data_IF_833245494620
#
_entry.id   IF_833245494620
#
_cell.length_a   1.000
_cell.length_b   1.000
_cell.length_c   1.000
_cell.angle_alpha   90.00
_cell.angle_beta   90.00
_cell.angle_gamma   90.00
#
_symmetry.space_group_name_H-M   'P 1'
#
loop_
_entity.id
_entity.type
_entity.pdbx_description
1 polymer ?
#
# COMPACT_ATOMS: atom_id res chain seq x y z
N UNK A 1 35.38 61.04 31.83
CA UNK A 1 36.36 60.34 31.29
C UNK A 1 36.18 58.87 32.01
N UNK A 2 35.86 57.80 30.78
CA UNK A 2 35.90 56.46 30.98
C UNK A 2 35.40 55.94 29.64
N UNK A 3 36.30 56.33 28.25
CA UNK A 3 36.20 55.81 27.25
C UNK A 3 36.66 54.51 27.86
N UNK A 4 35.64 52.96 26.77
CA UNK A 4 35.64 53.25 25.62
C UNK A 4 35.54 52.01 24.42
N UNK A 5 34.75 51.17 25.04
CA UNK A 5 34.96 49.44 24.62
C UNK A 5 34.96 48.99 23.36
N UNK A 6 35.97 48.74 22.80
CA UNK A 6 35.92 48.80 21.82
C UNK A 6 35.17 47.61 20.93
N UNK A 7 34.22 47.68 20.20
CA UNK A 7 33.33 46.61 19.48
C UNK A 7 34.05 46.08 18.32
N UNK A 8 34.85 45.30 17.98
CA UNK A 8 35.74 44.69 16.89
C UNK A 8 34.61 44.78 15.31
N UNK A 9 34.87 45.95 14.46
CA UNK A 9 33.71 45.67 13.30
C UNK A 9 33.98 44.79 12.88
N UNK A 10 33.09 44.27 12.60
CA UNK A 10 32.40 42.71 11.71
C UNK A 10 33.45 43.31 10.37
N UNK A 11 34.55 43.14 9.94
CA UNK A 11 35.59 42.77 8.57
C UNK A 11 34.94 42.17 7.59
N UNK A 12 33.90 42.62 6.96
CA UNK A 12 33.17 41.66 5.68
C UNK A 12 33.57 40.96 5.11
N UNK A 13 33.43 39.48 5.40
CA UNK A 13 33.86 38.35 5.06
C UNK A 13 33.20 37.92 3.55
N UNK A 14 34.31 37.92 2.28
CA UNK A 14 34.26 37.70 1.28
C UNK A 14 33.34 36.27 0.47
N UNK A 15 32.02 36.60 0.21
CA UNK A 15 31.22 34.93 0.17
C UNK A 15 32.03 34.35 -0.89
N UNK A 16 32.93 33.22 -0.48
CA UNK A 16 33.74 32.25 -0.62
C UNK A 16 34.57 31.60 0.03
N UNK A 17 35.26 31.98 1.04
CA UNK A 17 36.38 31.14 1.71
C UNK A 17 35.73 30.90 3.40
N UNK A 18 35.76 30.39 4.62
CA UNK A 18 35.01 30.45 5.56
C UNK A 18 36.75 30.99 6.05
N UNK A 19 36.45 31.86 7.42
CA UNK A 19 38.02 32.23 7.93
C UNK A 19 38.47 30.83 8.42
N UNK A 20 39.93 30.58 8.66
CA UNK A 20 40.52 29.72 8.88
C UNK A 20 40.20 28.97 10.48
N UNK A 21 40.00 30.56 11.14
CA UNK A 21 39.89 30.30 12.45
C UNK A 21 38.07 30.07 13.22
N UNK A 22 37.56 30.18 12.01
CA UNK A 22 36.05 30.31 13.01
C UNK A 22 35.35 29.70 13.43
N UNK A 23 35.88 28.05 13.85
CA UNK A 23 35.76 27.02 14.30
C UNK A 23 36.75 26.95 15.63
N UNK A 24 37.05 27.54 15.56
CA UNK A 24 38.39 28.00 16.83
C UNK A 24 37.38 28.77 17.80
N UNK A 25 37.79 30.17 17.11
CA UNK A 25 36.81 31.08 17.78
C UNK A 25 35.56 30.57 18.32
N UNK A 26 34.58 29.90 18.00
CA UNK A 26 33.40 29.29 18.65
C UNK A 26 33.86 28.68 19.28
N UNK A 27 34.28 27.62 19.40
CA UNK A 27 34.52 26.60 20.78
C UNK A 27 35.04 27.08 21.18
N UNK A 28 36.29 28.35 21.43
CA UNK A 28 36.67 29.68 22.66
C UNK A 28 35.76 30.14 22.68
N UNK A 29 34.64 30.82 22.25
CA UNK A 29 33.14 31.41 23.06
C UNK A 29 32.44 30.79 23.53
N UNK A 30 32.29 29.20 22.93
CA UNK A 30 31.47 28.37 23.93
C UNK A 30 32.30 27.83 25.07
N UNK A 31 33.21 27.27 24.98
CA UNK A 31 34.12 27.34 26.03
C UNK A 31 34.38 28.23 27.61
N UNK A 32 34.33 29.32 26.75
CA UNK A 32 34.43 30.84 27.80
C UNK A 32 32.57 30.65 28.58
N UNK A 33 31.57 30.30 28.21
CA UNK A 33 30.31 30.29 28.67
C UNK A 33 30.52 29.68 29.67
N UNK A 34 29.93 29.78 30.75
CA UNK A 34 29.89 29.67 31.88
C UNK A 34 28.81 28.96 32.22
N UNK A 35 27.43 28.73 30.95
CA UNK A 35 26.35 28.57 31.18
C UNK A 35 25.82 27.14 30.22
N UNK A 36 25.34 26.58 30.26
CA UNK A 36 24.71 25.45 29.25
C UNK A 36 24.32 26.23 28.04
N UNK A 37 25.12 25.54 26.72
CA UNK A 37 24.12 26.24 25.58
C UNK A 37 23.75 25.27 24.57
N UNK A 38 22.41 25.89 24.03
CA UNK A 38 21.65 24.77 22.99
C UNK A 38 21.64 25.56 21.99
N UNK A 39 22.39 24.81 20.72
CA UNK A 39 22.21 25.40 19.85
C UNK A 39 21.37 24.52 18.50
N UNK A 40 20.32 25.24 18.01
CA UNK A 40 19.50 24.30 17.23
C UNK A 40 19.52 24.76 16.00
N UNK A 41 19.95 24.05 14.55
CA UNK A 41 20.09 23.88 13.53
C UNK A 41 18.99 23.33 12.41
N UNK A 42 18.31 24.08 12.26
CA UNK A 42 16.91 23.46 11.32
C UNK A 42 17.60 23.31 9.94
N UNK A 43 16.85 22.58 8.83
CA UNK A 43 16.52 22.51 7.48
C UNK A 43 18.81 22.18 7.02
N UNK A 44 19.20 21.36 7.85
CA UNK A 44 20.66 21.03 7.73
C UNK A 44 20.88 20.68 6.58
N UNK A 45 19.93 19.96 5.63
CA UNK A 45 20.01 19.36 4.19
C UNK A 45 20.21 20.83 3.62
N UNK A 46 19.98 21.96 3.21
CA UNK A 46 19.99 22.69 2.92
C UNK A 46 21.82 23.09 2.42
N UNK A 47 22.60 22.77 3.30
CA UNK A 47 24.10 22.69 3.35
C UNK A 47 24.88 21.68 2.73
N UNK A 48 24.80 21.93 1.20
CA UNK A 48 25.98 21.24 0.42
C UNK A 48 27.21 21.34 0.15
N UNK A 49 27.88 22.86 0.73
CA UNK A 49 29.38 22.67 0.69
C UNK A 49 29.60 22.18 1.67
N UNK A 50 31.21 21.39 1.14
CA UNK A 50 32.08 20.95 1.68
C UNK A 50 32.82 21.65 2.95
N UNK A 51 33.01 22.59 2.58
CA UNK A 51 33.78 23.30 3.64
C UNK A 51 32.86 23.69 4.24
N UNK A 52 31.66 23.87 4.57
CA UNK A 52 30.73 24.16 5.65
C UNK A 52 30.71 22.60 6.21
N UNK A 53 30.33 21.77 5.60
CA UNK A 53 30.31 20.11 6.71
C UNK A 53 31.49 19.56 6.80
N UNK A 54 32.62 20.23 6.56
CA UNK A 54 34.10 19.82 7.12
C UNK A 54 34.19 21.49 8.62
N UNK A 55 33.61 22.34 8.43
CA UNK A 55 33.61 22.83 9.83
C UNK A 55 32.73 22.40 10.47
N UNK A 56 31.35 22.36 10.54
CA UNK A 56 30.48 21.49 11.18
C UNK A 56 31.55 19.94 11.83
N UNK A 57 31.78 19.10 10.82
CA UNK A 57 32.25 18.05 11.43
C UNK A 57 33.71 18.20 12.46
N UNK A 58 34.20 19.20 12.43
CA UNK A 58 35.41 20.34 12.92
C UNK A 58 34.72 20.38 14.76
N UNK A 59 34.15 21.41 14.43
CA UNK A 59 33.28 21.79 15.62
C UNK A 59 32.73 20.88 16.09
N UNK A 60 31.88 19.95 16.21
CA UNK A 60 30.76 18.82 16.74
C UNK A 60 31.82 17.97 17.10
N UNK A 61 32.85 17.28 16.77
CA UNK A 61 34.21 16.75 17.15
C UNK A 61 34.39 17.57 18.56
N UNK A 62 34.56 18.64 18.79
CA UNK A 62 34.79 19.17 19.87
C UNK A 62 34.32 20.13 21.08
N UNK A 63 32.92 20.10 20.47
CA UNK A 63 32.15 20.72 21.56
C UNK A 63 32.34 20.32 23.15
N UNK A 64 32.10 21.49 23.92
CA UNK A 64 32.42 21.45 25.20
C UNK A 64 31.53 20.55 26.07
N UNK A 65 31.63 20.39 26.94
CA UNK A 65 30.39 19.13 27.45
C UNK A 65 29.07 19.74 27.73
N UNK A 66 29.57 21.16 28.39
CA UNK A 66 28.22 21.99 28.54
C UNK A 66 27.07 22.78 27.33
N UNK A 67 27.76 22.41 26.27
CA UNK A 67 27.29 23.06 24.56
C UNK A 67 26.93 21.73 24.10
N UNK A 68 25.60 21.61 23.96
CA UNK A 68 24.30 20.81 23.21
C UNK A 68 23.94 21.71 21.47
N UNK A 69 24.10 20.71 20.43
CA UNK A 69 23.79 20.82 19.12
C UNK A 69 22.59 19.86 18.50
N UNK A 70 21.65 20.40 18.40
CA UNK A 70 20.54 19.85 17.98
C UNK A 70 20.27 20.47 16.41
N UNK A 71 20.65 19.15 15.71
CA UNK A 71 20.30 19.28 13.99
C UNK A 71 18.96 18.55 13.71
N UNK A 72 18.08 19.47 13.19
CA UNK A 72 17.05 19.52 12.48
C UNK A 72 17.33 18.95 10.66
N UNK A 73 17.12 17.78 10.22
CA UNK A 73 17.40 17.14 8.92
C UNK A 73 16.62 16.10 7.99
N UNK A 74 16.11 16.34 7.00
CA UNK A 74 15.75 15.24 6.37
C UNK A 74 16.28 14.07 5.65
N UNK A 75 17.86 14.47 5.65
CA UNK A 75 18.68 13.38 5.24
C UNK A 75 19.66 13.29 6.53
N UNK A 76 20.68 12.40 6.27
CA UNK A 76 21.67 12.37 7.20
C UNK A 76 22.87 12.91 6.64
N UNK A 77 23.28 13.87 7.55
CA UNK A 77 23.99 15.32 6.92
C UNK A 77 26.05 14.34 7.14
N UNK A 78 26.82 14.50 6.05
CA UNK A 78 27.60 14.14 6.11
C UNK A 78 28.97 14.73 6.90
N UNK A 79 28.53 15.17 8.51
CA UNK A 79 29.54 15.79 9.16
C UNK A 79 30.03 14.65 10.06
N UNK A 80 30.50 13.44 9.40
CA UNK A 80 30.78 12.05 10.13
C UNK A 80 30.33 11.77 11.66
N UNK A 81 29.23 12.00 11.15
CA UNK A 81 28.46 11.36 12.13
C UNK A 81 28.44 9.53 12.72
N UNK A 82 28.85 9.01 12.08
CA UNK A 82 28.86 7.27 12.27
C UNK A 82 30.25 7.50 13.57
N UNK A 83 31.09 8.24 13.29
CA UNK A 83 32.61 8.91 14.50
C UNK A 83 31.63 9.31 15.67
N UNK A 84 30.75 10.03 15.51
CA UNK A 84 29.84 10.59 16.88
C UNK A 84 29.68 9.84 17.51
N UNK A 85 28.57 8.62 16.47
CA UNK A 85 27.57 7.28 16.98
C UNK A 85 28.69 6.99 17.98
N UNK A 86 29.41 6.21 17.60
CA UNK A 86 30.72 5.45 17.56
C UNK A 86 31.23 6.14 19.39
N UNK A 87 31.66 7.16 19.64
CA UNK A 87 32.19 7.81 20.44
C UNK A 87 31.01 8.21 21.48
N UNK A 88 29.49 7.72 21.11
CA UNK A 88 28.69 8.47 22.34
C UNK A 88 28.20 9.27 22.13
N UNK A 89 29.06 10.40 20.81
CA UNK A 89 28.56 12.48 21.29
C UNK A 89 27.90 12.36 20.48
N UNK A 90 26.83 11.29 20.10
CA UNK A 90 25.76 12.02 19.06
C UNK A 90 24.62 11.00 19.16
N UNK A 91 23.54 11.23 19.68
CA UNK A 91 21.93 10.44 19.20
C UNK A 91 21.43 11.11 18.31
N UNK A 92 20.29 9.95 17.39
CA UNK A 92 19.79 9.90 15.74
C UNK A 92 18.48 9.93 16.48
N UNK A 93 17.90 10.44 16.58
CA UNK A 93 16.25 10.10 16.33
C UNK A 93 15.92 10.19 14.69
N UNK A 94 15.12 9.50 14.39
CA UNK A 94 14.58 9.07 13.14
C UNK A 94 13.16 9.56 13.19
N UNK A 95 12.91 9.46 11.87
CA UNK A 95 11.25 9.77 11.43
C UNK A 95 10.06 8.61 12.11
N UNK A 96 10.93 7.25 12.59
CA UNK A 96 9.89 6.54 13.15
C UNK A 96 10.20 6.92 14.99
N UNK A 97 11.14 6.89 14.90
CA UNK A 97 11.25 7.19 16.89
C UNK A 97 9.98 8.51 17.00
N UNK A 98 9.71 9.47 16.23
CA UNK A 98 8.92 10.57 16.34
C UNK A 98 7.25 10.55 15.78
N UNK A 99 6.92 9.17 15.41
CA UNK A 99 5.79 8.92 15.34
C UNK A 99 5.13 8.36 16.58
N UNK A 100 3.68 9.25 16.58
CA UNK A 100 3.33 9.22 17.88
C UNK A 100 2.46 7.84 17.64
N UNK A 101 2.37 7.34 19.04
CA UNK A 101 2.09 5.67 19.23
C UNK A 101 0.39 5.84 19.03
N UNK A 102 -0.27 5.11 19.04
CA UNK A 102 -2.06 5.30 19.24
C UNK A 102 -2.68 6.12 20.47
N UNK A 103 -1.47 5.65 21.63
CA UNK A 103 -2.14 6.15 22.91
C UNK A 103 -1.87 8.30 22.83
N UNK A 104 -0.57 8.44 21.69
CA UNK A 104 -0.71 9.90 21.79
C UNK A 104 -1.25 10.66 20.78
N UNK A 105 -2.12 9.92 19.72
CA UNK A 105 -2.58 10.01 18.69
C UNK A 105 -4.20 10.45 19.88
N UNK A 106 -4.55 9.31 20.44
CA UNK A 106 -5.81 9.71 21.60
C UNK A 106 -5.45 10.92 22.12
N UNK A 107 -4.49 11.20 22.74
CA UNK A 107 -4.10 12.50 23.55
C UNK A 107 -4.04 13.49 22.64
N UNK A 108 -3.68 13.64 21.78
CA UNK A 108 -3.89 14.79 21.09
C UNK A 108 -5.31 15.29 19.95
N UNK A 109 -5.95 14.26 20.08
CA UNK A 109 -7.07 14.37 19.31
C UNK A 109 -8.00 14.52 21.16
N UNK A 110 -8.16 14.35 21.91
CA UNK A 110 -8.69 14.54 23.58
C UNK A 110 -8.49 16.07 23.81
N UNK A 111 -7.29 17.19 23.44
CA UNK A 111 -7.03 18.11 23.75
C UNK A 111 -7.76 18.87 23.01
N UNK A 112 -8.51 18.85 21.68
CA UNK A 112 -9.45 19.50 21.04
C UNK A 112 -10.61 19.18 21.27
N UNK A 113 -11.30 19.19 22.38
CA UNK A 113 -12.60 19.31 22.27
C UNK A 113 -13.70 19.58 21.67
N UNK A 114 -13.68 20.40 21.38
CA UNK A 114 -14.68 21.37 20.37
C UNK A 114 -14.83 19.87 19.06
N UNK A 115 -14.38 19.30 18.35
CA UNK A 115 -14.12 18.86 17.42
C UNK A 115 -14.74 16.97 17.80
N UNK A 116 -14.83 16.57 19.15
CA UNK A 116 -15.30 15.98 19.47
C UNK A 116 -15.54 14.54 18.64
N UNK A 117 -13.98 13.96 18.29
CA UNK A 117 -13.55 13.28 17.84
C UNK A 117 -13.71 11.79 18.59
N UNK A 118 -14.49 10.85 17.41
CA UNK A 118 -14.68 9.62 18.26
C UNK A 118 -13.82 8.66 17.96
N UNK A 119 -13.27 7.31 19.58
CA UNK A 119 -12.19 6.67 19.36
C UNK A 119 -12.77 5.78 17.35
N UNK A 120 -12.97 5.43 17.23
CA UNK A 120 -13.34 4.93 15.76
C UNK A 120 -12.69 6.02 14.63
N UNK A 121 -13.12 7.43 14.37
CA UNK A 121 -12.53 8.33 13.98
C UNK A 121 -11.09 8.46 14.07
N UNK A 122 -10.25 8.18 15.37
CA UNK A 122 -9.08 8.14 16.03
C UNK A 122 -8.35 7.42 15.35
N UNK A 123 -8.55 6.19 15.52
CA UNK A 123 -8.48 4.71 15.02
C UNK A 123 -8.12 4.65 13.42
N UNK A 124 -9.10 5.05 12.29
CA UNK A 124 -9.08 5.80 10.73
C UNK A 124 -8.17 6.76 10.91
N UNK A 125 -7.70 7.43 11.44
CA UNK A 125 -6.98 8.38 11.20
C UNK A 125 -5.47 8.23 11.76
N UNK A 126 -5.57 7.24 12.84
CA UNK A 126 -4.17 6.59 12.98
C UNK A 126 -4.02 5.55 11.82
N UNK A 127 -4.91 5.03 11.88
CA UNK A 127 -4.02 4.08 10.28
C UNK A 127 -3.87 4.81 8.96
N UNK A 128 -4.68 5.97 8.88
CA UNK A 128 -4.03 6.65 7.40
C UNK A 128 -2.77 7.56 7.65
N UNK A 129 -3.04 8.11 8.86
CA UNK A 129 -1.46 9.10 9.06
C UNK A 129 -0.25 8.17 9.34
N UNK A 130 -0.12 7.30 10.27
CA UNK A 130 0.43 6.23 10.60
C UNK A 130 1.47 6.66 11.57
N UNK A 131 0.83 7.58 12.58
CA UNK A 131 1.53 8.31 13.37
C UNK A 131 2.07 9.66 13.35
N UNK A 132 2.19 9.65 11.74
CA UNK A 132 2.90 11.24 11.26
C UNK A 132 1.92 12.50 12.17
N UNK A 133 2.70 13.09 12.32
CA UNK A 133 1.95 14.21 13.79
C UNK A 133 2.23 15.60 12.44
N UNK A 134 2.32 16.18 11.48
CA UNK A 134 1.53 16.62 10.55
C UNK A 134 0.64 16.55 10.09
N UNK A 135 0.76 15.10 9.63
CA UNK A 135 -0.52 14.70 8.93
C UNK A 135 -1.55 14.36 9.94
N UNK A 136 -1.76 14.03 11.42
CA UNK A 136 -2.54 14.54 12.74
C UNK A 136 -3.04 15.83 12.33
N UNK A 137 -2.12 16.43 12.62
CA UNK A 137 -2.24 18.32 12.38
C UNK A 137 -3.48 19.01 11.63
N UNK A 138 -2.95 18.24 10.02
CA UNK A 138 -3.92 18.69 8.87
C UNK A 138 -4.79 17.61 9.08
N UNK A 139 -5.62 16.61 9.67
CA UNK A 139 -6.75 15.86 9.91
C UNK A 139 -7.61 17.03 11.37
N UNK A 140 -6.39 17.15 11.95
CA UNK A 140 -7.31 17.94 12.87
C UNK A 140 -7.86 19.45 12.73
N UNK A 141 -7.53 19.89 11.70
CA UNK A 141 -7.73 21.17 11.32
C UNK A 141 -9.07 21.02 10.14
N UNK A 142 -9.18 19.62 9.53
CA UNK A 142 -10.17 19.34 8.54
C UNK A 142 -11.18 18.65 9.07
N UNK A 143 -11.53 18.19 10.21
CA UNK A 143 -12.21 17.48 11.07
C UNK A 143 -13.46 18.23 11.20
N UNK A 144 -13.85 19.82 11.11
CA UNK A 144 -14.78 20.57 11.22
C UNK A 144 -15.53 20.47 9.04
N UNK A 145 -14.83 19.90 8.41
CA UNK A 145 -16.04 19.70 7.62
C UNK A 145 -16.61 18.05 7.69
N UNK A 146 -17.82 18.01 7.36
CA UNK A 146 -18.22 16.61 7.16
C UNK A 146 -17.86 15.49 6.10
N UNK A 147 -17.27 16.50 4.78
CA UNK A 147 -16.60 15.39 3.86
C UNK A 147 -15.31 14.69 4.59
N UNK A 148 -14.54 15.86 5.10
CA UNK A 148 -13.42 15.32 6.28
C UNK A 148 -13.77 13.48 6.86
N UNK A 149 -14.90 13.41 7.71
CA UNK A 149 -15.50 12.67 8.76
C UNK A 149 -15.83 11.42 7.55
N UNK A 150 -16.64 11.70 6.52
CA UNK A 150 -16.78 11.27 5.61
C UNK A 150 -15.71 10.35 4.77
N UNK A 151 -14.70 10.87 4.53
CA UNK A 151 -13.61 10.32 4.00
C UNK A 151 -12.79 9.14 4.83
N UNK A 152 -12.90 9.53 5.90
CA UNK A 152 -12.58 8.45 7.41
C UNK A 152 -13.08 6.82 6.87
N UNK A 153 -14.08 6.68 6.76
CA UNK A 153 -15.70 5.83 6.86
C UNK A 153 -15.22 4.85 6.17
N UNK A 154 -15.34 5.68 4.82
CA UNK A 154 -14.89 4.86 3.12
C UNK A 154 -13.29 4.51 3.40
N UNK A 155 -12.79 3.71 3.51
CA UNK A 155 -11.27 3.34 2.67
C UNK A 155 -10.62 3.08 1.74
N UNK A 156 -11.89 3.69 0.69
CA UNK A 156 -11.35 3.99 -0.84
C UNK A 156 -11.29 5.38 -0.89
N UNK A 157 -12.34 6.06 0.12
CA UNK A 157 -12.14 7.88 0.05
C UNK A 157 -10.71 8.20 -0.27
N UNK A 158 -10.32 9.21 -1.08
CA UNK A 158 -8.94 9.78 -1.00
C UNK A 158 -8.08 10.62 0.20
N UNK A 159 -8.85 10.90 1.40
CA UNK A 159 -8.67 12.06 2.56
C UNK A 159 -9.25 13.13 2.17
N UNK A 160 -8.89 14.42 2.83
CA UNK A 160 -9.20 15.55 2.71
C UNK A 160 -8.24 16.20 1.79
N UNK A 161 -9.29 17.15 1.19
CA UNK A 161 -8.48 18.24 0.14
C UNK A 161 -7.67 18.57 0.84
N UNK A 162 -7.52 19.54 1.93
CA UNK A 162 -6.80 20.46 2.79
C UNK A 162 -5.29 19.60 2.93
N UNK A 163 -5.41 18.26 2.54
CA UNK A 163 -4.26 16.84 3.12
C UNK A 163 -3.65 17.15 1.62
N UNK A 164 -4.08 17.24 0.45
CA UNK A 164 -3.67 17.07 -1.01
C UNK A 164 -3.34 18.12 -1.51
N UNK A 165 -3.63 19.63 -1.15
CA UNK A 165 -2.84 20.66 -1.44
C UNK A 165 -1.79 21.05 -0.34
N UNK A 166 -1.16 20.79 0.74
CA UNK A 166 -0.09 20.96 1.54
C UNK A 166 0.21 19.97 0.92
N UNK A 167 0.42 18.82 0.63
CA UNK A 167 1.14 17.75 -0.09
C UNK A 167 1.71 17.91 -1.15
N UNK A 168 0.63 18.93 -1.89
CA UNK A 168 1.04 19.28 -3.67
C UNK A 168 2.13 20.42 -3.39
N UNK A 169 1.77 21.80 -2.44
CA UNK A 169 2.68 22.85 -2.58
C UNK A 169 4.13 22.60 -1.97
N UNK A 170 4.23 21.58 -0.89
CA UNK A 170 5.34 21.89 0.12
C UNK A 170 6.40 20.82 -0.16
N UNK A 171 5.95 19.42 -1.08
CA UNK A 171 6.37 17.99 -1.29
C UNK A 171 6.89 18.26 -2.58
N UNK A 172 5.82 18.12 -3.53
CA UNK A 172 6.15 17.52 -4.78
C UNK A 172 6.04 18.38 -5.65
N UNK A 173 5.79 19.89 -5.92
CA UNK A 173 5.95 21.33 -6.45
C UNK A 173 7.15 21.61 -6.44
N UNK A 174 8.58 20.65 -5.05
CA UNK A 174 9.77 21.54 -4.94
C UNK A 174 10.77 20.65 -5.34
N UNK A 175 10.36 19.67 -5.82
CA UNK A 175 10.84 18.47 -6.88
C UNK A 175 10.84 18.61 -8.48
N UNK A 176 12.48 18.01 -8.67
CA UNK A 176 12.09 18.64 -10.46
C UNK A 176 11.57 17.60 -10.96
N UNK A 177 10.99 18.25 -12.17
CA UNK A 177 9.47 17.69 -12.93
C UNK A 177 9.74 15.94 -13.48
N UNK A 178 11.12 15.66 -13.76
CA UNK A 178 11.54 14.45 -13.78
C UNK A 178 10.83 13.19 -12.23
N UNK A 179 11.16 13.87 -11.16
CA UNK A 179 10.78 13.32 -9.80
C UNK A 179 9.54 13.06 -9.52
N UNK A 180 8.84 14.32 -10.03
CA UNK A 180 7.25 14.47 -10.13
C UNK A 180 6.69 13.34 -10.69
N UNK A 181 6.98 13.47 -12.30
CA UNK A 181 6.57 12.63 -12.76
C UNK A 181 6.64 10.64 -12.15
N UNK A 182 8.03 10.61 -12.14
CA UNK A 182 8.34 9.48 -11.43
C UNK A 182 7.57 9.21 -9.87
N UNK A 183 7.14 9.74 -8.84
CA UNK A 183 6.17 9.71 -8.25
C UNK A 183 4.87 9.89 -8.19
N UNK A 184 4.71 10.33 -9.32
CA UNK A 184 2.95 10.11 -9.82
C UNK A 184 2.73 8.37 -9.94
N UNK A 185 3.86 8.72 -11.95
CA UNK A 185 3.67 7.03 -12.20
C UNK A 185 4.08 5.80 -11.07
N UNK A 186 4.54 5.89 -10.06
CA UNK A 186 4.91 4.81 -9.43
C UNK A 186 3.96 4.51 -8.22
N UNK A 187 3.15 6.05 -7.78
CA UNK A 187 2.35 5.99 -6.84
C UNK A 187 0.91 4.77 -6.90
N UNK A 188 0.85 4.34 -7.61
CA UNK A 188 -0.68 3.14 -8.02
C UNK A 188 0.54 2.10 -7.80
N UNK A 189 1.45 2.06 -7.16
CA UNK A 189 2.45 0.34 -7.13
C UNK A 189 2.49 0.06 -5.45
N UNK A 190 1.73 -0.76 -5.21
CA UNK A 190 1.99 -1.26 -3.45
C UNK A 190 2.91 -1.52 -3.11
N UNK A 191 4.07 -1.65 -3.51
CA UNK A 191 5.73 -1.90 -3.22
C UNK A 191 5.93 -1.23 -4.59
N UNK A 192 7.47 -0.92 -4.46
CA UNK A 192 8.66 0.12 -4.95
C UNK A 192 9.57 -1.31 -5.43
N UNK A 193 10.19 -1.48 -6.61
CA UNK A 193 11.46 -2.08 -6.39
C UNK A 193 12.48 -1.48 -8.07
N UNK A 194 13.76 -0.66 -7.84
CA UNK A 194 13.85 -0.11 -9.20
C UNK A 194 13.60 -0.71 -10.78
N UNK A 195 13.27 -2.69 -10.75
CA UNK A 195 13.11 -3.14 -11.50
C UNK A 195 11.81 -2.86 -12.50
N UNK A 196 11.05 -2.83 -11.31
CA UNK A 196 9.46 -2.74 -11.34
C UNK A 196 9.23 -1.28 -11.88
N UNK A 197 9.98 0.00 -11.02
CA UNK A 197 9.59 1.29 -11.89
C UNK A 197 9.97 1.50 -12.92
N UNK A 198 11.73 1.39 -13.21
CA UNK A 198 11.69 1.48 -14.22
C UNK A 198 11.43 0.54 -15.74
N UNK A 199 10.10 -0.79 -15.18
CA UNK A 199 9.44 -1.15 -16.36
C UNK A 199 7.75 -0.02 -16.06
N UNK A 200 7.52 0.77 -15.49
CA UNK A 200 6.40 1.42 -15.43
C UNK A 200 6.90 2.90 -15.57
N UNK A 201 7.69 3.01 -15.50
CA UNK A 201 8.32 4.97 -15.85
C UNK A 201 9.03 4.74 -16.76
N UNK A 202 9.92 3.61 -17.44
CA UNK A 202 10.84 3.82 -18.58
C UNK A 202 12.38 4.12 -17.95
N UNK A 203 12.61 4.87 -16.69
CA UNK A 203 13.69 5.40 -15.74
C UNK A 203 14.61 4.06 -15.55
N UNK A 204 15.65 4.10 -16.45
CA UNK A 204 16.70 3.62 -16.04
C UNK A 204 17.44 3.25 -14.49
N UNK A 205 17.84 4.99 -14.09
CA UNK A 205 18.07 5.36 -13.21
C UNK A 205 17.40 4.86 -11.68
N UNK A 206 16.00 4.32 -11.83
CA UNK A 206 15.21 3.97 -10.69
C UNK A 206 15.27 3.73 -9.43
N UNK A 207 16.71 3.18 -9.41
CA UNK A 207 17.49 2.84 -8.21
C UNK A 207 17.89 3.86 -7.31
N UNK A 208 18.52 4.92 -8.27
CA UNK A 208 18.84 6.31 -7.23
C UNK A 208 18.23 6.78 -7.01
N UNK A 209 17.24 7.21 -7.85
CA UNK A 209 15.91 7.75 -7.59
C UNK A 209 15.28 7.44 -6.47
N UNK A 210 14.86 5.93 -6.19
CA UNK A 210 14.63 5.44 -4.72
C UNK A 210 15.35 5.75 -3.24
N UNK A 211 16.35 5.77 -4.01
CA UNK A 211 17.53 5.57 -2.80
C UNK A 211 17.57 7.04 -2.39
N UNK A 212 17.75 7.90 -3.09
CA UNK A 212 17.24 9.44 -3.82
C UNK A 212 16.01 10.18 -2.49
N UNK A 213 15.17 9.26 -2.82
CA UNK A 213 14.05 9.80 -2.03
C UNK A 213 13.70 9.50 -0.65
N UNK A 214 14.61 8.41 -0.15
CA UNK A 214 14.54 7.44 1.21
C UNK A 214 15.36 8.71 1.97
N UNK A 215 17.10 8.57 1.29
CA UNK A 215 17.71 9.42 2.17
C UNK A 215 17.14 11.33 2.27
N UNK A 216 16.34 11.49 1.48
CA UNK A 216 15.38 12.56 1.95
C UNK A 216 14.44 12.69 2.25
N UNK A 217 14.05 11.83 2.96
CA UNK A 217 12.77 11.79 3.38
C UNK A 217 11.50 12.02 3.24
N UNK A 218 11.48 11.65 1.60
CA UNK A 218 10.58 12.06 1.03
C UNK A 218 9.20 11.30 0.37
N UNK A 219 9.01 10.96 1.89
CA UNK A 219 7.79 10.23 2.24
C UNK A 219 7.95 8.20 1.83
N UNK A 220 9.16 8.28 1.21
CA UNK A 220 9.67 6.74 0.67
C UNK A 220 10.82 5.92 1.55
N UNK A 221 10.85 4.83 2.44
CA UNK A 221 11.11 3.72 3.01
C UNK A 221 11.60 2.50 2.47
N UNK A 222 12.77 2.17 2.61
CA UNK A 222 12.99 0.61 2.42
C UNK A 222 12.39 -0.46 3.48
N UNK A 223 12.11 -1.74 2.12
CA UNK A 223 11.28 -2.43 3.14
C UNK A 223 12.43 -3.81 4.22
N UNK A 224 13.39 -3.63 3.10
CA UNK A 224 14.89 -4.71 3.50
C UNK A 224 16.36 -3.74 3.79
N UNK A 225 17.39 -4.63 4.22
CA UNK A 225 18.35 -4.26 4.62
C UNK A 225 19.32 -4.01 3.17
N UNK A 226 18.43 -4.28 2.05
CA UNK A 226 19.28 -4.34 1.03
C UNK A 226 18.67 -3.46 0.13
N UNK A 227 17.76 -2.62 0.10
CA UNK A 227 17.47 -1.31 -0.72
C UNK A 227 16.69 -2.16 -1.97
N UNK A 228 16.45 -3.06 -1.96
CA UNK A 228 15.85 -3.87 -2.89
C UNK A 228 14.23 -3.54 -3.30
N UNK A 229 13.52 -3.10 -1.93
CA UNK A 229 11.61 -3.01 -2.10
C UNK A 229 11.83 -1.74 -1.19
N UNK A 230 10.77 -0.46 -1.75
CA UNK A 230 10.40 0.26 -0.92
C UNK A 230 8.95 0.21 -1.04
N UNK A 231 8.44 1.32 0.08
CA UNK A 231 6.94 1.53 0.34
C UNK A 231 7.28 2.99 0.22
N UNK A 232 5.78 3.62 -0.12
CA UNK A 232 5.18 4.88 0.20
C UNK A 232 4.42 5.01 1.52
N UNK A 233 4.80 6.42 2.63
CA UNK A 233 3.42 5.82 3.14
C UNK A 233 1.88 6.11 3.03
N UNK A 234 1.38 5.39 3.35
CA UNK A 234 -0.13 5.41 2.93
C UNK A 234 -0.89 6.66 2.46
N UNK A 235 -0.65 7.65 3.40
CA UNK A 235 -1.93 9.13 2.31
C UNK A 235 -0.64 9.51 1.33
N UNK A 236 0.55 9.51 1.49
CA UNK A 236 1.24 9.93 -0.01
C UNK A 236 0.82 9.39 -0.86
N UNK A 237 1.20 8.42 -0.97
CA UNK A 237 0.65 6.91 -1.76
C UNK A 237 -0.86 7.14 -2.72
N UNK A 238 -1.54 7.66 -1.93
CA UNK A 238 -3.03 8.07 -2.28
C UNK A 238 -3.47 9.17 -2.96
N UNK A 239 -3.05 10.16 -2.15
CA UNK A 239 -3.05 11.58 -2.49
C UNK A 239 -2.18 11.54 -4.33
N UNK A 240 -1.15 11.27 -4.55
CA UNK A 240 -0.24 10.97 -5.47
C UNK A 240 -1.00 10.32 -7.17
N UNK A 241 -1.44 9.00 -6.25
CA UNK A 241 -2.71 7.70 -7.30
C UNK A 241 -3.88 8.92 -7.68
N UNK A 242 -4.46 9.84 -6.99
CA UNK A 242 -5.66 10.66 -6.94
C UNK A 242 -5.59 11.91 -7.96
N UNK A 243 -3.89 12.84 -7.69
CA UNK A 243 -3.82 13.12 -8.61
C UNK A 243 -3.13 12.86 -9.61
N UNK A 244 -2.67 11.28 -10.38
CA UNK A 244 -2.75 10.51 -11.70
C UNK A 244 -4.06 10.38 -12.44
N UNK A 245 -4.75 9.71 -11.38
CA UNK A 245 -6.04 9.89 -11.51
C UNK A 245 -7.43 11.06 -12.30
N UNK A 246 -7.10 12.24 -11.47
CA UNK A 246 -7.04 13.40 -12.16
C UNK A 246 -6.79 14.06 -13.15
N UNK A 247 -5.57 13.97 -13.33
CA UNK A 247 -4.82 14.11 -14.43
C UNK A 247 -4.47 13.37 -15.96
N UNK A 248 -4.67 12.31 -15.72
CA UNK A 248 -4.78 11.32 -17.29
C UNK A 248 -5.07 9.94 -16.81
N UNK A 249 -6.26 9.43 -17.08
CA UNK A 249 -7.00 8.57 -17.28
C UNK A 249 -5.80 7.37 -18.43
N UNK A 250 -5.33 7.48 -18.87
CA UNK A 250 -4.67 7.34 -20.14
C UNK A 250 -2.81 6.73 -19.10
N UNK A 251 -2.04 7.77 -18.82
CA UNK A 251 -1.10 7.17 -17.75
C UNK A 251 -1.36 5.95 -16.97
N UNK A 252 -2.77 6.43 -16.12
CA UNK A 252 -3.46 5.08 -14.90
C UNK A 252 -3.61 4.36 -15.69
N UNK A 253 -4.15 3.92 -16.67
CA UNK A 253 -4.40 2.34 -17.92
C UNK A 253 -2.52 1.98 -18.12
N UNK A 254 -1.91 2.94 -18.80
CA UNK A 254 -0.71 2.87 -19.24
C UNK A 254 0.50 2.15 -18.15
N UNK A 255 0.25 2.65 -16.84
CA UNK A 255 0.92 2.25 -15.73
C UNK A 255 0.37 0.90 -15.58
N UNK A 256 -1.05 0.88 -14.95
CA UNK A 256 -1.28 -0.36 -14.72
C UNK A 256 -0.87 -1.78 -15.69
N UNK A 257 -0.90 -1.61 -17.18
CA UNK A 257 -0.84 -2.59 -18.00
C UNK A 257 1.10 -2.87 -18.00
N UNK A 258 1.66 -1.69 -17.81
CA UNK A 258 3.13 -1.93 -17.88
C UNK A 258 3.69 -2.95 -16.43
N UNK A 259 2.52 -2.74 -15.20
CA UNK A 259 2.93 -3.07 -14.11
C UNK A 259 2.97 -4.67 -14.43
N UNK A 260 1.35 -4.53 -14.77
CA UNK A 260 0.86 -6.21 -14.90
C UNK A 260 1.70 -7.07 -15.58
N UNK A 261 1.99 -6.50 -16.88
CA UNK A 261 3.10 -7.37 -17.85
C UNK A 261 4.40 -7.59 -17.34
N UNK A 262 5.08 -6.82 -16.64
CA UNK A 262 6.14 -7.28 -15.28
C UNK A 262 5.64 -8.15 -14.41
N UNK A 263 4.98 -8.04 -13.31
CA UNK A 263 4.50 -9.11 -12.53
C UNK A 263 4.36 -10.21 -12.90
N UNK A 264 3.59 -10.52 -14.41
CA UNK A 264 3.77 -11.92 -15.19
C UNK A 264 5.29 -12.03 -15.60
N UNK A 265 5.85 -11.69 -15.84
CA UNK A 265 7.67 -11.75 -16.13
C UNK A 265 8.04 -12.51 -15.01
N UNK A 266 7.88 -11.65 -13.86
CA UNK A 266 8.28 -12.39 -12.77
C UNK A 266 7.88 -13.30 -12.00
N UNK A 267 6.55 -14.05 -12.80
CA UNK A 267 5.88 -15.04 -12.08
C UNK A 267 5.03 -15.10 -10.44
N UNK A 268 4.43 -13.34 -10.77
CA UNK A 268 3.65 -13.15 -9.68
C UNK A 268 2.22 -12.76 -10.49
N UNK A 269 1.49 -14.11 -10.13
CA UNK A 269 -0.16 -13.54 -10.87
C UNK A 269 -0.74 -13.36 -10.06
N UNK A 270 -0.90 -12.90 -9.33
CA UNK A 270 -2.22 -12.28 -8.05
C UNK A 270 -1.56 -10.59 -8.22
N UNK A 271 -0.39 -9.85 -7.92
CA UNK A 271 0.24 -8.98 -8.08
C UNK A 271 -0.24 -8.43 -9.89
N UNK A 272 0.29 -9.19 -10.39
CA UNK A 272 -0.43 -9.14 -12.17
C UNK A 272 -1.73 -8.97 -12.54
N UNK A 273 -2.61 -9.89 -12.02
CA UNK A 273 -4.13 -10.08 -11.95
C UNK A 273 -4.79 -8.63 -11.69
N UNK A 274 -4.72 -8.12 -10.09
CA UNK A 274 -4.73 -7.13 -9.44
C UNK A 274 -4.65 -5.95 -10.66
N UNK A 275 -2.80 -5.59 -10.94
CA UNK A 275 -3.33 -4.32 -11.70
C UNK A 275 -4.08 -4.58 -13.11
N UNK A 276 -3.94 -5.98 -13.97
CA UNK A 276 -4.79 -6.05 -14.91
C UNK A 276 -6.35 -5.93 -15.06
N UNK A 277 -6.66 -6.15 -13.77
CA UNK A 277 -8.06 -5.58 -13.48
C UNK A 277 -8.42 -4.22 -12.98
N UNK A 278 -7.44 -3.49 -12.54
CA UNK A 278 -7.40 -1.76 -11.97
C UNK A 278 -7.56 -1.39 -13.25
N UNK A 279 -6.88 -1.84 -14.92
CA UNK A 279 -6.80 -1.13 -16.16
C UNK A 279 -7.73 -1.55 -16.70
N UNK A 280 -8.86 -2.29 -16.64
CA UNK A 280 -10.12 -2.99 -16.88
C UNK A 280 -9.56 -4.27 -18.03
N UNK A 281 -8.45 -4.33 -18.68
CA UNK A 281 -7.95 -5.09 -19.20
C UNK A 281 -8.19 -6.74 -19.10
N UNK A 282 -9.81 -7.02 -18.76
CA UNK A 282 -10.50 -8.37 -18.62
C UNK A 282 -9.92 -9.59 -19.23
N UNK A 283 -9.17 -9.22 -20.80
CA UNK A 283 -8.59 -10.49 -21.42
C UNK A 283 -7.65 -10.95 -20.69
N UNK A 284 -6.66 -9.95 -20.08
CA UNK A 284 -5.57 -10.17 -19.83
C UNK A 284 -5.74 -10.71 -18.34
N UNK A 285 -6.41 -10.31 -17.80
CA UNK A 285 -7.07 -11.12 -16.23
C UNK A 285 -7.43 -12.30 -16.49
N UNK A 286 -7.87 -12.49 -17.19
CA UNK A 286 -8.72 -14.03 -17.27
C UNK A 286 -7.81 -14.83 -17.88
N UNK A 287 -6.45 -14.16 -19.03
CA UNK A 287 -5.87 -15.46 -19.41
C UNK A 287 -5.16 -15.44 -17.85
N UNK A 288 -4.33 -14.78 -17.18
CA UNK A 288 -3.78 -14.81 -15.94
C UNK A 288 -4.27 -16.23 -15.20
N UNK A 289 -5.61 -15.61 -14.87
CA UNK A 289 -6.84 -16.33 -13.99
C UNK A 289 -6.61 -18.07 -14.53
N UNK A 290 -6.38 -18.18 -15.62
CA UNK A 290 -6.66 -19.20 -16.76
C UNK A 290 -5.53 -20.51 -16.31
N UNK A 291 -4.39 -19.75 -16.95
CA UNK A 291 -3.36 -20.30 -16.21
C UNK A 291 -2.87 -20.74 -14.72
N UNK A 292 -2.88 -19.80 -13.60
CA UNK A 292 -2.73 -19.46 -12.64
C UNK A 292 -3.69 -20.76 -11.62
N UNK A 293 -5.04 -20.67 -11.98
CA UNK A 293 -5.31 -21.43 -11.23
C UNK A 293 -5.19 -22.82 -11.55
N UNK A 294 -4.35 -23.67 -12.17
CA UNK A 294 -3.95 -24.67 -11.94
C UNK A 294 -3.49 -25.27 -10.86
N UNK A 295 -2.48 -23.94 -10.51
CA UNK A 295 -1.83 -23.86 -9.40
C UNK A 295 -2.81 -23.73 -7.50
N UNK A 296 -3.66 -22.84 -8.05
CA UNK A 296 -4.51 -22.76 -6.50
C UNK A 296 -5.48 -24.26 -6.16
N UNK A 297 -5.90 -24.66 -7.44
CA UNK A 297 -6.84 -25.81 -6.93
C UNK A 297 -6.26 -26.89 -7.08
N UNK A 298 -4.32 -26.97 -6.88
CA UNK A 298 -3.32 -28.13 -6.65
C UNK A 298 -3.20 -27.52 -4.98
N UNK A 299 -3.36 -26.46 -4.76
CA UNK A 299 -2.90 -25.86 -3.24
C UNK A 299 -4.17 -26.02 -2.56
N UNK A 300 -5.39 -26.21 -2.65
CA UNK A 300 -6.52 -26.09 -2.39
C UNK A 300 -7.16 -24.49 -1.84
N UNK A 301 -6.42 -23.34 -2.75
CA UNK A 301 -6.50 -22.22 -2.72
C UNK A 301 -8.10 -21.94 -3.26
N UNK A 302 -9.00 -22.17 -3.21
CA UNK A 302 -10.23 -22.69 -3.92
C UNK A 302 -10.86 -20.70 -3.62
N UNK A 303 -10.85 -20.39 -2.12
CA UNK A 303 -11.50 -18.92 -2.33
C UNK A 303 -10.53 -17.70 -3.11
N UNK A 304 -9.26 -17.88 -3.29
CA UNK A 304 -8.64 -17.25 -3.78
C UNK A 304 -8.80 -16.97 -5.09
N UNK A 305 -9.24 -18.51 -5.88
CA UNK A 305 -10.05 -18.75 -7.27
C UNK A 305 -11.37 -17.82 -7.50
N UNK A 306 -12.46 -18.17 -6.18
CA UNK A 306 -13.59 -17.55 -6.15
C UNK A 306 -12.91 -15.50 -6.31
N UNK A 307 -12.49 -15.06 -5.39
CA UNK A 307 -12.13 -14.23 -4.89
C UNK A 307 -12.03 -13.42 -6.16
N UNK A 308 -10.81 -13.47 -7.03
CA UNK A 308 -10.74 -13.33 -8.45
C UNK A 308 -11.25 -13.84 -9.66
N UNK A 309 -12.69 -14.57 -9.21
CA UNK A 309 -13.32 -14.79 -10.86
C UNK A 309 -14.66 -13.59 -10.30
N UNK A 310 -15.22 -13.64 -9.00
CA UNK A 310 -16.03 -12.40 -8.65
C UNK A 310 -15.66 -11.09 -9.23
N UNK A 311 -14.73 -10.96 -9.49
CA UNK A 311 -14.52 -9.62 -10.45
C UNK A 311 -13.84 -9.48 -11.57
N UNK A 312 -13.92 -10.59 -12.56
CA UNK A 312 -14.08 -10.74 -14.00
C UNK A 312 -15.61 -10.44 -14.43
N UNK A 313 -15.97 -10.15 -15.76
CA UNK A 313 -17.04 -10.09 -16.23
C UNK A 313 -17.42 -11.65 -17.26
N UNK A 314 -18.57 -12.15 -17.03
CA UNK A 314 -18.64 -13.41 -17.60
C UNK A 314 -18.40 -14.31 -18.17
N UNK A 315 -18.49 -13.38 -19.63
CA UNK A 315 -18.13 -13.25 -20.82
C UNK A 315 -16.78 -13.66 -20.90
N UNK A 316 -15.48 -12.95 -20.39
CA UNK A 316 -14.14 -13.38 -20.52
C UNK A 316 -13.59 -14.48 -19.72
N UNK A 317 -14.67 -15.60 -18.74
CA UNK A 317 -14.43 -16.24 -18.77
C UNK A 317 -15.21 -17.58 -19.34
N UNK A 318 -16.26 -17.51 -19.97
CA UNK A 318 -17.10 -18.09 -20.94
C UNK A 318 -16.18 -18.85 -22.17
N UNK A 319 -15.89 -17.54 -22.67
CA UNK A 319 -14.89 -17.39 -23.60
C UNK A 319 -13.57 -18.11 -23.35
N UNK A 320 -13.01 -18.90 -21.93
CA UNK A 320 -12.02 -19.84 -21.48
C UNK A 320 -12.43 -20.62 -20.93
N UNK A 321 -12.71 -22.02 -21.83
CA UNK A 321 -13.00 -23.48 -21.26
C UNK A 321 -12.36 -23.75 -20.08
N UNK A 322 -11.33 -23.88 -20.04
CA UNK A 322 -10.42 -23.77 -19.16
C UNK A 322 -10.53 -23.42 -17.64
N UNK A 323 -10.84 -21.69 -17.86
CA UNK A 323 -10.98 -21.42 -16.69
C UNK A 323 -12.41 -21.58 -16.10
N UNK A 324 -13.56 -21.47 -16.99
CA UNK A 324 -14.66 -22.25 -16.71
C UNK A 324 -14.74 -22.95 -15.64
N UNK A 325 -14.18 -24.31 -16.38
CA UNK A 325 -14.36 -25.86 -15.44
C UNK A 325 -13.32 -25.31 -14.38
N UNK A 326 -12.53 -24.56 -13.95
CA UNK A 326 -11.66 -24.59 -12.87
C UNK A 326 -12.59 -24.08 -11.79
N UNK A 327 -13.18 -22.73 -12.37
CA UNK A 327 -14.25 -21.81 -11.35
C UNK A 327 -15.04 -22.87 -11.37
N UNK A 328 -15.99 -23.50 -11.80
CA UNK A 328 -17.30 -24.33 -11.93
C UNK A 328 -16.53 -25.67 -10.62
N UNK A 329 -15.06 -25.85 -10.82
CA UNK A 329 -15.11 -26.98 -9.78
C UNK A 329 -14.57 -26.42 -8.23
N UNK A 330 -14.03 -25.04 -8.19
CA UNK A 330 -13.94 -24.10 -6.76
C UNK A 330 -15.41 -24.35 -6.32
N UNK A 331 -16.10 -23.50 -7.25
CA UNK A 331 -17.28 -22.78 -6.71
C UNK A 331 -18.54 -24.35 -6.30
N UNK A 332 -17.99 -25.45 -7.02
CA UNK A 332 -18.49 -26.75 -6.56
C UNK A 332 -18.32 -26.75 -5.03
N UNK A 333 -17.04 -27.04 -5.25
CA UNK A 333 -16.42 -27.42 -3.15
C UNK A 333 -16.84 -26.23 -2.17
N UNK A 334 -17.16 -24.85 -2.93
CA UNK A 334 -16.88 -23.91 -1.89
C UNK A 334 -18.62 -23.90 -1.68
N UNK A 335 -19.55 -24.89 -2.71
CA UNK A 335 -20.60 -25.28 -2.30
C UNK A 335 -21.49 -23.53 -2.55
N UNK A 336 -21.08 -23.13 -3.69
CA UNK A 336 -21.64 -21.91 -3.95
C UNK A 336 -22.35 -21.63 -5.22
N UNK A 337 -23.88 -22.96 -5.04
CA UNK A 337 -24.91 -22.92 -5.72
C UNK A 337 -25.08 -22.15 -6.84
N UNK A 338 -25.32 -21.03 -6.36
CA UNK A 338 -26.28 -19.79 -7.56
C UNK A 338 -24.86 -19.13 -8.35
N UNK A 339 -23.64 -19.31 -8.12
CA UNK A 339 -22.56 -18.82 -8.76
C UNK A 339 -22.19 -20.07 -10.02
N UNK A 340 -22.41 -21.32 -9.35
CA UNK A 340 -22.09 -22.45 -10.49
C UNK A 340 -22.83 -22.45 -11.30
N UNK A 341 -24.24 -22.10 -11.49
CA UNK A 341 -25.00 -22.23 -12.14
C UNK A 341 -24.98 -21.54 -13.73
N UNK A 342 -24.80 -20.57 -13.98
CA UNK A 342 -24.31 -19.78 -15.26
C UNK A 342 -22.99 -20.91 -15.88
N UNK A 343 -22.35 -21.33 -14.92
CA UNK A 343 -20.76 -22.24 -15.60
C UNK A 343 -21.13 -23.58 -16.03
N UNK A 344 -22.29 -24.02 -15.58
CA UNK A 344 -22.93 -25.20 -15.55
C UNK A 344 -23.82 -25.27 -17.07
N UNK A 345 -24.53 -24.11 -16.97
CA UNK A 345 -25.78 -24.29 -18.64
C UNK A 345 -24.93 -23.74 -19.58
N UNK A 346 -23.70 -23.47 -19.72
CA UNK A 346 -22.23 -22.68 -20.16
C UNK A 346 -21.91 -24.23 -21.12
N UNK A 347 -21.56 -25.18 -20.21
CA UNK A 347 -20.62 -26.21 -19.96
C UNK A 347 -21.93 -27.36 -20.89
N UNK A 348 -23.00 -27.10 -19.96
CA UNK A 348 -24.05 -28.01 -20.83
C UNK A 348 -24.11 -27.53 -22.55
N UNK A 349 -24.32 -26.41 -22.86
CA UNK A 349 -24.02 -25.99 -24.42
C UNK A 349 -23.08 -26.54 -24.89
N UNK A 350 -21.67 -26.72 -24.84
CA UNK A 350 -21.33 -27.27 -25.21
C UNK A 350 -20.36 -28.03 -24.77
N UNK A 351 -21.11 -29.12 -24.08
CA UNK A 351 -20.89 -30.92 -24.25
C UNK A 351 -20.89 -31.51 -25.70
N UNK A 352 -22.14 -30.74 -26.26
CA UNK A 352 -22.59 -31.11 -27.50
C UNK A 352 -20.97 -31.34 -28.36
N UNK A 353 -19.93 -30.49 -28.21
CA UNK A 353 -19.31 -30.33 -29.20
C UNK A 353 -17.95 -31.14 -29.32
N UNK A 354 -17.68 -31.86 -28.57
CA UNK A 354 -16.47 -32.67 -27.83
C UNK A 354 -15.63 -32.32 -27.78
N UNK A 355 -14.52 -31.23 -27.68
CA UNK A 355 -13.62 -30.62 -27.04
C UNK A 355 -12.91 -30.77 -25.64
N UNK A 356 -14.01 -30.48 -25.02
CA UNK A 356 -14.09 -30.05 -23.24
C UNK A 356 -13.39 -31.43 -22.81
N UNK A 357 -13.52 -32.93 -23.26
CA UNK A 357 -12.74 -33.88 -22.15
C UNK A 357 -11.21 -34.45 -22.62
N UNK A 358 -10.39 -33.22 -23.50
CA UNK A 358 -9.32 -32.96 -23.46
C UNK A 358 -8.33 -32.38 -22.08
N UNK A 359 -9.05 -31.38 -21.68
CA UNK A 359 -8.37 -30.33 -21.13
C UNK A 359 -7.99 -30.65 -19.15
N UNK A 360 -8.81 -31.94 -18.75
CA UNK A 360 -8.31 -32.60 -17.69
C UNK A 360 -7.03 -33.00 -17.48
N UNK A 361 -6.07 -32.98 -16.77
CA UNK A 361 -5.25 -33.90 -16.14
C UNK A 361 -6.25 -35.13 -15.54
N UNK A 362 -5.22 -36.73 -16.09
CA UNK A 362 -6.13 -37.42 -16.11
C UNK A 362 -6.37 -37.87 -14.18
N UNK A 363 -5.72 -36.72 -13.26
CA UNK A 363 -6.37 -36.96 -11.58
C UNK A 363 -7.76 -36.31 -11.51
N UNK A 364 -7.99 -35.18 -12.19
CA UNK A 364 -9.42 -34.46 -12.26
C UNK A 364 -10.16 -35.06 -12.96
N UNK A 365 -9.91 -36.32 -14.37
CA UNK A 365 -11.53 -36.65 -14.65
C UNK A 365 -12.09 -37.35 -13.76
N UNK A 366 -11.90 -38.17 -12.35
CA UNK A 366 -12.53 -38.88 -11.82
C UNK A 366 -13.79 -38.13 -11.40
N UNK A 367 -13.48 -36.88 -10.49
CA UNK A 367 -14.56 -36.68 -9.50
C UNK A 367 -15.57 -35.77 -10.12
N UNK A 368 -15.16 -35.33 -11.59
CA UNK A 368 -15.84 -34.79 -13.00
C UNK A 368 -17.05 -35.37 -13.60
N UNK A 369 -17.08 -36.79 -13.79
CA UNK A 369 -17.30 -37.26 -14.16
C UNK A 369 -18.83 -37.64 -13.57
N UNK A 370 -18.46 -38.45 -11.82
CA UNK A 370 -19.21 -39.11 -11.05
C UNK A 370 -20.13 -37.53 -10.22
N UNK A 371 -19.94 -36.05 -10.74
CA UNK A 371 -20.67 -35.16 -10.61
C UNK A 371 -21.53 -34.99 -12.33
N UNK A 372 -21.11 -35.02 -13.27
CA UNK A 372 -22.24 -34.33 -14.08
C UNK A 372 -23.20 -35.46 -14.04
N UNK A 373 -22.71 -37.24 -14.22
CA UNK A 373 -24.01 -37.87 -13.69
C UNK A 373 -25.26 -37.97 -12.45
N UNK A 374 -24.86 -37.41 -11.91
CA UNK A 374 -25.67 -36.64 -10.54
C UNK A 374 -26.22 -35.20 -11.13
N UNK A 375 -26.42 -34.32 -11.57
CA UNK A 375 -26.84 -33.33 -12.49
C UNK A 375 -27.61 -33.69 -13.50
N UNK A 376 -27.05 -34.38 -14.09
CA UNK A 376 -28.22 -34.87 -15.67
C UNK A 376 -29.04 -35.90 -14.40
N UNK A 377 -29.09 -36.50 -13.55
CA UNK A 377 -30.14 -37.42 -12.89
C UNK A 377 -31.23 -36.69 -12.48
N UNK A 378 -31.00 -35.37 -11.89
CA UNK A 378 -31.97 -34.25 -11.60
C UNK A 378 -32.57 -33.34 -12.62
N UNK A 379 -32.19 -33.94 -13.63
CA UNK A 379 -33.28 -32.82 -15.17
C UNK A 379 -34.15 -34.58 -15.79
N UNK A 380 -33.94 -35.66 -15.18
CA UNK A 380 -34.76 -37.02 -16.27
C UNK A 380 -35.59 -36.88 -15.41
N UNK A 381 -37.42 -36.58 -14.77
CA UNK A 381 -38.40 -36.31 -14.57
C UNK A 381 -39.30 -35.47 -14.79
N UNK A 382 -39.85 -35.60 -15.73
CA UNK A 382 -41.37 -35.40 -15.80
C UNK A 382 -42.02 -36.51 -16.38
N UNK A 383 -43.68 -36.32 -15.89
CA UNK A 383 -45.07 -37.08 -16.54
C UNK A 383 -44.91 -38.67 -15.87
N UNK A 384 -45.53 -39.27 -15.26
CA UNK A 384 -47.06 -39.69 -14.94
C UNK A 384 -47.29 -41.05 -16.01
N UNK A 385 -46.56 -42.19 -15.35
CA UNK A 385 -47.66 -43.40 -16.05
C UNK A 385 -47.97 -44.24 -14.91
N UNK A 386 -49.34 -44.52 -14.59
CA UNK A 386 -48.92 -45.31 -13.42
C UNK A 386 -49.65 -47.06 -13.93
N UNK A 387 -49.25 -48.31 -13.67
CA UNK A 387 -49.60 -49.36 -13.48
C UNK A 387 -49.97 -49.82 -12.43
N UNK A 388 -51.23 -49.52 -11.65
CA UNK A 388 -51.10 -50.92 -10.32
C UNK A 388 -51.29 -52.25 -10.71
N UNK A 389 -49.89 -52.99 -10.31
CA UNK A 389 -49.74 -54.43 -10.55
C UNK A 389 -50.76 -54.44 -8.94
N UNK A 390 -51.89 -55.92 -9.40
CA UNK A 390 -51.96 -56.64 -8.34
C UNK A 390 -51.14 -57.38 -6.84
N UNK A 391 -51.11 -57.49 -6.02
CA UNK A 391 -50.69 -58.42 -4.95
C UNK A 391 -51.96 -58.45 -4.17
N UNK A 392 -52.07 -59.20 -3.59
CA UNK A 392 -53.38 -60.08 -2.85
C UNK A 392 -52.37 -60.65 -1.41
N UNK A 393 -52.59 -59.76 -0.50
CA UNK A 393 -52.50 -60.72 1.15
C UNK A 393 -52.69 -60.06 2.13
N UNK A 394 -53.84 -59.46 2.98
CA UNK A 394 -54.32 -60.07 3.94
C UNK A 394 -53.18 -60.17 5.28
N UNK A 395 -53.61 -59.85 6.46
CA UNK A 395 -55.24 -58.70 6.93
C UNK A 395 -54.46 -58.01 8.37
N UNK A 396 -55.66 -57.11 8.70
CA UNK A 396 -55.79 -56.67 10.08
C UNK A 396 -54.61 -55.31 10.47
N UNK A 397 -54.24 -54.64 11.18
CA UNK A 397 -55.71 -53.68 11.95
C UNK A 397 -55.82 -52.32 12.26
N UNK A 398 -55.96 -51.67 12.09
CA UNK A 398 -56.41 -50.41 12.75
C UNK A 398 -56.73 -50.09 14.21
N UNK A 399 -56.95 -49.13 15.32
CA UNK A 399 -56.60 -48.00 14.91
C UNK A 399 -54.97 -47.27 15.96
N UNK A 400 -54.43 -45.78 15.99
CA UNK A 400 -55.27 -44.75 15.96
C UNK A 400 -54.56 -43.52 16.13
N UNK A 401 -54.80 -41.74 16.18
CA UNK A 401 -55.07 -40.71 17.15
C UNK A 401 -53.11 -40.67 16.84
N UNK A 402 -52.95 -39.37 16.26
CA UNK A 402 -53.21 -38.20 16.66
C UNK A 402 -52.05 -37.52 17.40
N UNK A 403 -50.78 -36.72 16.39
CA UNK A 403 -50.80 -35.69 16.52
C UNK A 403 -50.03 -34.86 17.57
N UNK A 404 -48.89 -34.58 17.17
CA UNK A 404 -48.05 -33.34 18.29
C UNK A 404 -48.87 -31.96 17.86
N UNK A 405 -48.91 -30.95 19.05
CA UNK A 405 -48.95 -29.60 19.14
C UNK A 405 -47.97 -29.11 19.20
N UNK A 406 -47.04 -28.21 18.57
CA UNK A 406 -46.04 -27.33 18.63
C UNK A 406 -46.81 -26.11 20.07
N UNK A 407 -45.43 -25.93 20.49
CA UNK A 407 -45.31 -24.15 20.60
C UNK A 407 -44.09 -24.95 21.56
N UNK A 408 -42.94 -24.07 20.96
CA UNK A 408 -42.00 -22.74 21.19
C UNK A 408 -40.32 -22.76 20.27
#
# INVERSE_FOLDING_TARGET
>A
MRDGAAHPEAAAARVGEAPPDLANWMLDALSGMDTHASIFLDEFQALRNEAILRFFRFLLSRLPAHAHVFIGSRSLPEIGLATLLVNRMATVLRADDLRFTPGEVTQFFAESKDLRVSAEEVGAIYRRTEGWPAGLQLFRLGLGSPEVRTSLVDPEDHGPRELAEYLTDNVVTLQSPRIQEFLFKTSLLRRLSAPLCAAVTGFGDAQDILEQLERSGLFVRALDSDNRWFKYHGLFSSFLADSLHRSSELEVVSVHERAARWYLAQHLPEEAIYHALSCRNFSLAAAILSEWSSRLISNAELITLERWYDRLPFDHVANRPVLAIKAAYSLMFLRRRAKLRPLVDLMDQHAGCGDILQTTSPTCAGPWRACCSRTTSMRRSPSSTAPRCCSRRSAASRPSSSALRATC
#
